data_IF_623203487007
#
_entry.id   IF_623203487007
#
_cell.length_a   1.000
_cell.length_b   1.000
_cell.length_c   1.000
_cell.angle_alpha   90.00
_cell.angle_beta   90.00
_cell.angle_gamma   90.00
#
_symmetry.space_group_name_H-M   'P 1'
#
loop_
_entity.id
_entity.type
_entity.pdbx_description
1 polymer ?
#
# COMPACT_ATOMS: atom_id res chain seq x y z
N UNK A 1 49.74 -54.98 -34.26
CA UNK A 1 48.00 -53.49 -33.43
C UNK A 1 48.24 -52.58 -32.89
N UNK A 2 47.63 -51.52 -33.67
CA UNK A 2 47.88 -50.16 -32.93
C UNK A 2 46.53 -50.04 -32.65
N UNK A 3 46.89 -49.71 -30.71
CA UNK A 3 45.28 -48.51 -30.35
C UNK A 3 44.38 -48.14 -31.02
N UNK A 4 43.15 -48.48 -30.63
CA UNK A 4 41.90 -48.11 -30.73
C UNK A 4 41.48 -46.80 -29.90
N UNK A 5 42.38 -45.41 -29.61
CA UNK A 5 41.91 -44.76 -29.03
C UNK A 5 40.00 -43.80 -28.94
N UNK A 6 39.41 -43.94 -27.97
CA UNK A 6 38.20 -43.55 -28.46
C UNK A 6 38.24 -41.69 -28.37
N UNK A 7 37.25 -41.25 -29.20
CA UNK A 7 37.84 -39.86 -29.29
C UNK A 7 36.58 -39.46 -28.33
N UNK A 8 37.15 -38.93 -27.03
CA UNK A 8 35.94 -37.91 -26.56
C UNK A 8 35.50 -36.45 -27.24
N UNK A 9 34.21 -36.77 -27.52
CA UNK A 9 33.29 -35.73 -27.65
C UNK A 9 33.32 -34.65 -26.68
N UNK A 10 34.09 -33.72 -26.30
CA UNK A 10 34.30 -32.92 -25.49
C UNK A 10 33.28 -32.25 -25.20
N UNK A 11 32.11 -32.73 -24.21
CA UNK A 11 31.07 -31.59 -24.84
C UNK A 11 30.95 -29.85 -23.62
N UNK A 12 30.93 -29.35 -24.83
CA UNK A 12 30.95 -27.72 -25.15
C UNK A 12 30.11 -27.69 -23.35
N UNK A 13 30.72 -26.81 -22.26
CA UNK A 13 30.23 -26.39 -21.36
C UNK A 13 28.53 -25.71 -21.25
N UNK A 14 27.71 -25.97 -20.66
CA UNK A 14 26.61 -25.94 -20.65
C UNK A 14 26.70 -24.34 -20.57
N UNK A 15 26.28 -23.23 -21.81
CA UNK A 15 26.00 -21.72 -21.55
C UNK A 15 25.04 -21.69 -20.46
N UNK A 16 25.75 -20.94 -19.52
CA UNK A 16 24.96 -19.97 -18.75
C UNK A 16 24.06 -19.40 -19.16
N UNK A 17 22.87 -19.14 -18.69
CA UNK A 17 22.35 -18.34 -19.58
C UNK A 17 22.84 -16.54 -19.27
N UNK A 18 22.87 -15.88 -20.35
CA UNK A 18 23.07 -14.36 -20.24
C UNK A 18 22.12 -13.71 -19.49
N UNK A 19 22.51 -13.69 -18.42
CA UNK A 19 21.41 -12.43 -17.15
C UNK A 19 22.37 -11.35 -18.05
N UNK A 20 21.82 -10.68 -18.42
CA UNK A 20 22.15 -8.91 -18.56
C UNK A 20 21.81 -8.63 -17.46
N UNK A 21 22.85 -8.28 -16.54
CA UNK A 21 22.33 -7.69 -15.68
C UNK A 21 22.69 -6.30 -15.50
N UNK A 22 22.21 -5.43 -16.36
CA UNK A 22 21.83 -4.27 -16.52
C UNK A 22 21.03 -3.55 -15.35
N UNK A 23 22.07 -3.33 -14.03
CA UNK A 23 20.88 -2.08 -13.16
C UNK A 23 21.07 -1.24 -13.42
N UNK A 24 20.60 0.18 -14.22
CA UNK A 24 20.72 1.13 -14.20
C UNK A 24 21.34 1.83 -13.15
N UNK A 25 22.23 2.39 -13.54
CA UNK A 25 22.92 3.66 -12.29
C UNK A 25 21.84 4.37 -11.72
N UNK A 26 21.38 4.04 -10.51
CA UNK A 26 20.31 4.55 -9.39
C UNK A 26 21.58 6.18 -9.33
N UNK A 27 20.97 6.96 -9.85
CA UNK A 27 21.50 8.11 -9.14
C UNK A 27 22.13 8.74 -7.94
N UNK A 28 22.83 8.26 -7.75
CA UNK A 28 23.55 8.26 -6.35
C UNK A 28 23.06 9.14 -4.93
N UNK A 29 22.85 10.49 -6.16
CA UNK A 29 23.12 11.69 -4.91
C UNK A 29 22.02 12.34 -4.65
N UNK A 30 20.93 11.89 -5.36
CA UNK A 30 19.17 12.09 -5.11
C UNK A 30 19.08 11.36 -4.08
N UNK A 31 19.77 10.51 -3.79
CA UNK A 31 19.39 9.57 -2.57
C UNK A 31 19.17 9.81 -1.18
N UNK A 32 20.17 11.06 -0.77
CA UNK A 32 20.39 11.18 0.48
C UNK A 32 19.32 11.89 0.68
N UNK A 33 18.66 12.85 0.42
CA UNK A 33 17.90 13.96 1.46
C UNK A 33 16.53 13.34 0.99
N UNK A 34 16.27 12.12 0.22
CA UNK A 34 15.35 11.30 0.31
C UNK A 34 15.07 9.97 1.42
N UNK A 35 16.54 9.49 1.47
CA UNK A 35 16.95 8.71 2.80
C UNK A 35 16.70 9.02 4.09
N UNK A 36 17.78 10.04 4.41
CA UNK A 36 17.08 11.18 5.78
C UNK A 36 15.79 11.25 5.98
N UNK A 37 14.73 12.12 5.12
CA UNK A 37 13.58 11.87 5.17
C UNK A 37 12.86 11.30 5.23
N UNK A 38 13.03 9.85 4.94
CA UNK A 38 12.47 8.94 4.63
C UNK A 38 12.60 7.62 6.33
N UNK A 39 13.98 8.07 6.72
CA UNK A 39 14.12 7.83 7.73
C UNK A 39 13.84 8.44 9.13
N UNK A 40 13.81 10.08 9.07
CA UNK A 40 12.62 11.06 9.99
C UNK A 40 11.20 10.53 10.47
N UNK A 41 10.87 9.96 8.79
CA UNK A 41 9.68 9.42 8.85
C UNK A 41 9.31 8.10 9.51
N UNK A 42 10.09 7.45 9.39
CA UNK A 42 10.16 5.64 10.21
C UNK A 42 10.06 6.11 11.98
N UNK A 43 11.12 6.90 11.98
CA UNK A 43 11.36 6.97 13.57
C UNK A 43 10.54 7.98 14.38
N UNK A 44 9.27 8.89 13.38
CA UNK A 44 8.28 9.66 14.25
C UNK A 44 7.19 9.00 14.26
N UNK A 45 6.89 7.79 12.84
CA UNK A 45 6.07 6.78 13.50
C UNK A 45 6.58 5.92 13.92
N UNK A 46 7.70 5.45 14.24
CA UNK A 46 7.77 4.59 15.22
C UNK A 46 7.88 4.93 17.00
N UNK A 47 8.22 5.98 17.13
CA UNK A 47 7.66 6.63 18.39
C UNK A 47 5.99 6.78 18.76
N UNK A 48 5.52 7.29 17.80
CA UNK A 48 3.96 7.31 17.77
C UNK A 48 3.83 6.08 18.02
N UNK A 49 3.98 4.66 17.30
CA UNK A 49 3.31 3.65 17.64
C UNK A 49 3.80 3.03 18.67
N UNK A 50 5.06 3.23 19.39
CA UNK A 50 5.54 2.80 21.03
C UNK A 50 5.24 3.11 21.86
N UNK A 51 4.68 4.65 21.76
CA UNK A 51 4.03 5.48 22.73
C UNK A 51 2.31 4.66 23.19
N UNK A 52 1.98 4.37 22.14
CA UNK A 52 0.14 4.20 21.88
C UNK A 52 0.35 2.67 22.06
N UNK A 53 1.44 1.98 21.81
CA UNK A 53 1.51 0.50 22.30
C UNK A 53 1.60 0.81 24.00
N UNK A 54 2.78 1.43 24.84
CA UNK A 54 2.48 1.78 25.72
C UNK A 54 1.52 1.96 26.97
N UNK A 55 0.87 3.09 26.16
CA UNK A 55 -0.69 3.82 26.51
C UNK A 55 -1.67 2.29 27.03
N UNK A 56 -1.38 1.75 25.70
CA UNK A 56 -2.19 0.01 26.13
C UNK A 56 -2.25 -0.70 27.48
N UNK A 57 -1.00 -0.70 27.35
CA UNK A 57 -0.22 -1.46 28.35
C UNK A 57 -0.49 -0.83 29.70
N UNK A 58 -0.44 0.44 29.72
CA UNK A 58 -0.68 1.23 31.10
C UNK A 58 -2.29 1.25 31.07
N UNK A 59 -3.41 1.35 30.05
CA UNK A 59 -5.06 1.44 30.21
C UNK A 59 -5.37 0.11 30.98
N UNK A 60 -4.57 -0.68 30.48
CA UNK A 60 -4.95 -1.90 30.82
C UNK A 60 -3.74 -3.04 31.27
N UNK A 61 -4.10 -2.44 32.97
CA UNK A 61 -3.01 -2.98 33.58
C UNK A 61 -3.34 -4.76 34.14
N UNK A 62 -2.78 -5.33 33.97
CA UNK A 62 -2.67 -7.13 34.40
C UNK A 62 -2.06 -7.33 35.44
N UNK A 63 -2.79 -8.12 36.36
CA UNK A 63 -2.26 -9.19 37.68
C UNK A 63 -1.48 -10.27 36.73
N UNK A 64 -0.94 -10.42 37.94
CA UNK A 64 0.23 -11.78 37.75
C UNK A 64 -0.77 -13.04 37.88
N UNK A 65 -0.63 -13.98 36.51
CA UNK A 65 -1.38 -15.02 36.69
C UNK A 65 -2.75 -15.24 36.22
N UNK A 66 -3.23 -13.79 35.81
CA UNK A 66 -4.64 -13.12 34.42
C UNK A 66 -3.88 -12.78 33.05
N UNK A 67 -5.13 -12.51 32.49
CA UNK A 67 -5.48 -12.84 31.47
C UNK A 67 -4.39 -11.54 30.66
N UNK A 68 -3.39 -11.05 29.61
CA UNK A 68 -2.90 -9.54 29.27
C UNK A 68 -3.68 -9.16 28.18
N UNK A 69 -5.24 -8.61 28.45
CA UNK A 69 -5.85 -7.81 27.21
C UNK A 69 -5.41 -7.06 26.95
N UNK A 70 -3.97 -6.26 27.42
CA UNK A 70 -2.95 -5.36 26.43
C UNK A 70 -2.16 -5.56 25.26
N UNK A 71 -2.06 -6.77 25.43
CA UNK A 71 -1.12 -7.79 24.50
C UNK A 71 -2.02 -8.03 23.69
N UNK A 72 -3.06 -8.91 23.77
CA UNK A 72 -4.42 -9.25 22.87
C UNK A 72 -4.45 -8.10 21.96
N UNK A 73 -5.25 -6.94 22.89
CA UNK A 73 -5.36 -6.00 22.03
C UNK A 73 -4.58 -5.60 20.76
N UNK A 74 -3.38 -5.40 21.42
CA UNK A 74 -2.04 -4.55 20.60
C UNK A 74 -2.22 -5.61 19.44
N UNK A 75 -1.99 -6.66 19.76
CA UNK A 75 -1.86 -7.97 18.65
C UNK A 75 -3.60 -7.89 17.44
N UNK A 76 -4.45 -7.64 18.00
CA UNK A 76 -5.47 -7.92 17.04
C UNK A 76 -5.49 -6.49 16.16
N UNK A 77 -5.26 -5.39 16.83
CA UNK A 77 -5.61 -3.91 16.43
C UNK A 77 -4.42 -4.17 15.47
N UNK A 78 -3.11 -4.67 15.74
CA UNK A 78 -2.01 -4.58 14.97
C UNK A 78 -2.69 -5.38 13.38
N UNK A 79 -2.76 -5.96 13.57
CA UNK A 79 -3.56 -6.82 12.49
C UNK A 79 -4.70 -6.79 11.51
N UNK A 80 -5.15 -5.69 12.37
CA UNK A 80 -6.05 -4.71 11.35
C UNK A 80 -5.59 -3.20 10.59
N UNK A 81 -4.69 -3.22 11.64
CA UNK A 81 -3.54 -1.72 10.89
C UNK A 81 -3.03 -2.15 9.35
N UNK A 82 -2.32 -3.66 9.35
CA UNK A 82 -1.80 -4.39 8.24
C UNK A 82 -2.92 -4.45 7.47
N UNK A 83 -4.34 -5.10 8.05
CA UNK A 83 -5.18 -4.69 6.80
C UNK A 83 -5.53 -3.67 5.49
N UNK A 84 -5.40 -2.49 6.75
CA UNK A 84 -6.10 -1.34 6.10
C UNK A 84 -4.45 -0.95 4.95
N UNK A 85 -4.01 -1.03 6.02
CA UNK A 85 -2.37 -0.77 5.27
C UNK A 85 -2.06 -1.19 4.05
N UNK A 86 -2.18 -2.71 3.74
CA UNK A 86 -2.32 -3.55 2.08
C UNK A 86 -3.44 -2.81 1.23
N UNK A 87 -4.22 -2.61 1.78
CA UNK A 87 -5.25 -2.04 0.75
C UNK A 87 -4.85 -0.43 0.49
N UNK A 88 -4.56 0.16 1.57
CA UNK A 88 -4.24 1.78 1.06
C UNK A 88 -2.69 1.72 0.49
N UNK A 89 -1.63 0.75 0.27
CA UNK A 89 -0.60 0.68 -0.48
C UNK A 89 -0.90 -0.24 -1.74
N UNK A 90 -2.27 -1.41 -1.94
CA UNK A 90 -2.20 -1.74 -3.11
C UNK A 90 -3.38 -0.34 -3.94
N UNK A 91 -4.15 0.12 -3.54
CA UNK A 91 -5.48 0.78 -4.57
C UNK A 91 -4.77 2.36 -4.02
N UNK A 92 -4.11 2.66 -3.34
CA UNK A 92 -3.89 3.90 -3.10
C UNK A 92 -2.43 4.13 -4.22
N UNK A 93 -2.44 4.09 -5.50
CA UNK A 93 -1.88 4.44 -6.28
C UNK A 93 -0.64 6.04 -6.14
N UNK A 94 -1.35 7.06 -5.46
CA UNK A 94 -0.90 8.41 -5.27
C UNK A 94 -0.24 8.45 -3.95
N UNK A 95 -0.39 7.95 -3.31
CA UNK A 95 0.22 7.78 -1.83
C UNK A 95 1.44 8.19 -1.96
N UNK A 96 1.57 9.18 -0.59
CA UNK A 96 3.10 10.40 -1.09
C UNK A 96 4.08 9.43 -0.52
N UNK A 97 5.02 9.23 -1.20
CA UNK A 97 6.42 8.74 -0.85
C UNK A 97 7.10 7.88 0.36
N UNK A 98 6.67 8.98 1.43
CA UNK A 98 7.04 9.14 2.70
C UNK A 98 5.96 8.60 3.69
N UNK A 99 4.25 8.31 3.02
CA UNK A 99 3.53 7.45 4.06
C UNK A 99 3.57 6.59 4.30
N UNK A 100 3.97 5.43 3.45
CA UNK A 100 4.17 3.84 3.51
C UNK A 100 5.48 3.64 4.60
N UNK A 101 6.18 4.36 4.52
CA UNK A 101 7.37 3.93 5.49
C UNK A 101 7.19 4.45 6.82
N UNK A 102 6.27 5.50 6.75
CA UNK A 102 5.74 6.08 7.96
C UNK A 102 4.63 5.17 8.63
N UNK A 103 3.98 4.95 8.10
CA UNK A 103 2.58 3.85 8.18
C UNK A 103 3.55 2.42 8.87
N UNK A 104 3.76 1.83 7.91
CA UNK A 104 4.12 0.26 7.56
C UNK A 104 5.59 0.26 8.81
N UNK A 105 6.55 0.79 8.21
CA UNK A 105 7.85 0.35 9.38
C UNK A 105 7.75 1.42 10.41
N UNK A 106 7.09 2.21 10.54
CA UNK A 106 7.09 3.43 11.57
C UNK A 106 6.42 3.18 12.57
N UNK A 107 5.29 3.30 12.13
CA UNK A 107 3.93 3.07 13.30
C UNK A 107 3.75 1.64 13.90
N UNK A 108 3.42 0.95 12.42
CA UNK A 108 3.44 -0.39 12.75
C UNK A 108 4.40 -1.42 13.77
N UNK A 109 5.57 -0.69 12.77
CA UNK A 109 6.48 -1.35 14.11
C UNK A 109 6.93 -1.41 14.98
N UNK A 110 6.49 0.06 15.29
CA UNK A 110 6.50 0.76 17.11
C UNK A 110 5.40 -0.29 17.69
N UNK A 111 4.53 -0.11 17.21
CA UNK A 111 3.23 -0.34 17.91
C UNK A 111 2.95 -1.97 17.86
N UNK A 112 3.27 -3.11 17.41
CA UNK A 112 3.42 -4.98 17.34
C UNK A 112 4.70 -5.34 17.94
N UNK A 113 4.89 -5.88 18.59
CA UNK A 113 5.60 -6.44 19.45
C UNK A 113 5.72 -7.80 19.66
N UNK A 114 6.78 -8.84 19.32
CA UNK A 114 6.87 -9.97 19.58
C UNK A 114 7.32 -10.50 20.20
N UNK A 115 8.19 -9.69 21.41
CA UNK A 115 8.96 -10.20 22.40
C UNK A 115 7.84 -10.44 23.29
N UNK A 116 7.02 -9.42 23.37
CA UNK A 116 6.36 -9.40 24.43
C UNK A 116 5.28 -10.93 24.52
N UNK A 117 4.89 -10.77 23.28
CA UNK A 117 3.54 -11.61 23.05
C UNK A 117 4.15 -12.90 23.24
N UNK A 118 5.55 -13.39 22.86
CA UNK A 118 6.19 -14.68 24.05
C UNK A 118 6.18 -14.53 25.07
N UNK A 119 6.74 -13.58 25.84
CA UNK A 119 7.15 -14.00 27.28
C UNK A 119 5.63 -14.03 27.73
N UNK A 120 4.89 -13.73 27.30
CA UNK A 120 3.10 -13.58 28.17
C UNK A 120 3.09 -15.82 27.46
N UNK A 121 2.90 -15.78 26.30
CA UNK A 121 2.67 -17.56 26.13
C UNK A 121 3.67 -18.37 26.95
N UNK A 122 4.87 -17.91 27.32
CA UNK A 122 5.65 -18.20 28.22
C UNK A 122 5.41 -18.67 29.46
N UNK A 123 4.59 -17.56 29.99
CA UNK A 123 4.19 -17.20 31.43
C UNK A 123 3.02 -18.44 31.75
N UNK A 124 1.93 -18.23 30.68
CA UNK A 124 1.05 -18.98 31.00
C UNK A 124 1.27 -20.58 30.73
N UNK A 125 2.23 -21.00 29.92
CA UNK A 125 3.13 -22.70 29.97
C UNK A 125 3.42 -22.30 31.38
N UNK A 126 4.51 -21.57 31.99
CA UNK A 126 5.01 -21.92 33.69
C UNK A 126 3.50 -22.05 34.43
N UNK A 127 2.79 -21.27 34.29
CA UNK A 127 0.98 -21.16 35.58
C UNK A 127 -0.01 -22.65 35.26
N UNK A 128 0.96 -23.71 34.46
CA UNK A 128 0.44 -24.83 34.24
C UNK A 128 -1.32 -25.12 33.60
N UNK A 129 -1.50 -23.49 32.65
CA UNK A 129 -2.67 -23.20 32.26
C UNK A 129 -2.78 -23.59 30.85
N UNK A 130 -2.05 -24.29 30.63
CA UNK A 130 -1.50 -24.81 28.78
C UNK A 130 -2.64 -24.86 27.92
N UNK A 131 -3.87 -25.12 28.35
CA UNK A 131 -4.94 -25.06 27.79
C UNK A 131 -5.47 -23.83 27.80
N UNK A 132 -5.55 -23.08 28.40
CA UNK A 132 -6.18 -21.93 27.99
C UNK A 132 -4.69 -20.94 27.51
N UNK A 133 -3.94 -21.06 27.51
CA UNK A 133 -2.51 -20.23 26.83
C UNK A 133 -2.85 -20.87 25.24
N UNK A 134 -3.65 -22.21 24.98
CA UNK A 134 -3.62 -23.04 23.53
C UNK A 134 -5.17 -22.18 22.95
N UNK A 135 -5.99 -21.95 23.69
CA UNK A 135 -7.56 -20.92 23.35
C UNK A 135 -7.06 -20.16 23.23
N UNK A 136 -6.34 -18.86 24.00
CA UNK A 136 -5.85 -17.88 23.61
C UNK A 136 -5.38 -17.64 22.18
N UNK A 137 -4.16 -18.54 22.11
CA UNK A 137 -3.62 -18.43 20.96
C UNK A 137 -3.91 -18.70 19.58
N UNK A 138 -5.10 -19.47 19.72
CA UNK A 138 -5.91 -19.69 18.51
C UNK A 138 -7.28 -18.81 18.46
N UNK A 139 -7.53 -17.83 19.55
CA UNK A 139 -8.98 -17.14 19.88
C UNK A 139 -8.42 -15.52 18.87
N UNK A 140 -6.97 -15.26 19.42
CA UNK A 140 -6.05 -14.41 18.79
C UNK A 140 -5.81 -14.40 17.51
N UNK A 141 -5.84 -15.60 16.99
CA UNK A 141 -5.20 -15.98 15.60
C UNK A 141 -6.40 -15.73 14.27
N UNK A 142 -7.37 -16.28 14.53
CA UNK A 142 -8.79 -15.99 14.97
C UNK A 142 -9.58 -14.20 14.47
N UNK A 143 -8.95 -13.85 15.45
CA UNK A 143 -9.54 -12.75 15.94
C UNK A 143 -8.79 -11.44 14.70
N UNK A 144 -7.49 -12.13 14.66
CA UNK A 144 -6.07 -11.15 13.62
C UNK A 144 -6.61 -11.28 12.49
N UNK A 145 -7.14 -12.84 11.83
CA UNK A 145 -7.43 -12.97 10.37
C UNK A 145 -8.88 -12.19 10.25
N UNK A 146 -9.81 -12.19 11.30
CA UNK A 146 -10.88 -11.36 10.82
C UNK A 146 -11.29 -9.92 11.10
N UNK A 147 -9.95 -9.60 11.28
CA UNK A 147 -9.27 -7.92 11.83
C UNK A 147 -8.94 -7.75 10.43
N UNK A 148 -8.11 -8.30 9.83
CA UNK A 148 -6.96 -8.35 8.63
C UNK A 148 -8.27 -7.75 7.53
N UNK A 149 -9.22 -9.11 7.77
CA UNK A 149 -10.51 -9.41 6.58
C UNK A 149 -11.51 -7.53 7.26
N UNK A 150 -11.70 -6.98 8.04
CA UNK A 150 -12.56 -6.37 8.17
C UNK A 150 -11.76 -4.92 7.79
N UNK A 151 -10.53 -5.00 8.11
CA UNK A 151 -9.44 -3.88 7.29
C UNK A 151 -9.11 -3.56 6.15
N UNK A 152 -9.38 -4.58 5.70
CA UNK A 152 -9.31 -4.51 4.00
C UNK A 152 -10.99 -4.31 3.76
N UNK A 153 -11.67 -4.73 3.87
CA UNK A 153 -13.39 -4.63 3.44
C UNK A 153 -13.60 -3.46 3.90
N UNK A 154 -13.50 -2.36 5.07
CA UNK A 154 -13.77 -1.45 5.13
C UNK A 154 -12.94 -0.03 4.49
N UNK A 155 -11.62 -0.50 4.55
CA UNK A 155 -11.02 0.97 3.30
C UNK A 155 -11.12 -0.01 2.22
N UNK A 156 -11.70 -0.37 1.79
CA UNK A 156 -12.20 -0.77 -0.19
C UNK A 156 -13.73 0.48 0.24
N UNK A 157 -14.90 -0.10 0.81
CA UNK A 157 -15.86 0.30 1.72
C UNK A 157 -15.64 2.29 0.95
N UNK A 158 -14.39 2.37 2.13
CA UNK A 158 -14.43 4.00 2.41
C UNK A 158 -13.52 4.68 1.20
N UNK A 159 -13.18 3.65 0.41
CA UNK A 159 -12.08 4.36 -0.99
C UNK A 159 -12.96 4.19 -2.70
N UNK A 160 -13.86 3.17 -2.45
CA UNK A 160 -14.90 3.28 -3.13
C UNK A 160 -15.27 4.91 -3.89
N UNK A 161 -15.39 5.08 -5.21
CA UNK A 161 -15.06 6.79 -5.78
C UNK A 161 -16.29 6.52 -5.88
N UNK A 162 -17.31 7.95 -5.46
CA UNK A 162 -18.54 8.37 -5.07
C UNK A 162 -18.74 8.84 -7.31
N UNK A 163 -19.71 7.59 -7.56
CA UNK A 163 -19.82 8.25 -8.85
C UNK A 163 -20.63 9.27 -9.01
N UNK A 164 -19.84 10.41 -9.88
CA UNK A 164 -19.91 11.67 -10.32
C UNK A 164 -21.80 11.82 -10.66
N UNK A 165 -22.69 12.34 -10.25
CA UNK A 165 -23.88 12.39 -10.48
C UNK A 165 -23.66 13.08 -12.08
N UNK A 166 -24.12 11.75 -12.68
CA UNK A 166 -24.40 12.34 -14.10
C UNK A 166 -25.76 13.11 -14.09
N UNK A 167 -25.50 14.85 -14.45
CA UNK A 167 -26.58 15.49 -14.62
C UNK A 167 -27.56 14.96 -16.05
N UNK A 168 -28.09 14.30 -15.93
CA UNK A 168 -28.90 14.30 -16.93
C UNK A 168 -30.39 14.81 -16.76
N UNK A 169 -30.42 16.18 -17.24
CA UNK A 169 -31.66 16.80 -17.07
C UNK A 169 -31.45 18.32 -17.69
N UNK A 170 -31.72 18.66 -18.40
CA UNK A 170 -32.24 20.24 -18.65
C UNK A 170 -30.87 21.58 -19.22
N UNK A 171 -31.26 21.61 -20.59
CA UNK A 171 -31.53 22.70 -21.12
C UNK A 171 -32.00 22.21 -22.48
N UNK A 172 -32.48 22.54 -23.28
CA UNK A 172 -33.91 22.78 -23.19
C UNK A 172 -34.18 24.62 -23.19
N UNK A 173 -33.39 24.97 -24.33
CA UNK A 173 -33.43 26.16 -25.02
C UNK A 173 -33.26 26.06 -26.19
N UNK A 174 -34.11 25.84 -27.29
CA UNK A 174 -34.29 26.24 -28.28
C UNK A 174 -35.95 26.48 -28.28
N UNK A 175 -36.22 27.52 -27.76
CA UNK A 175 -37.07 28.31 -28.21
C UNK A 175 -37.11 29.85 -28.58
N UNK A 176 -37.23 30.33 -29.92
CA UNK A 176 -37.79 31.15 -30.69
C UNK A 176 -37.32 32.57 -30.32
N UNK A 177 -36.56 33.01 -31.60
CA UNK A 177 -37.03 34.39 -31.57
C UNK A 177 -36.78 34.52 -33.17
N UNK A 178 -37.97 35.01 -33.46
CA UNK A 178 -38.47 35.37 -34.74
C UNK A 178 -37.95 37.11 -35.08
N UNK A 179 -37.32 37.27 -35.54
CA UNK A 179 -36.61 38.70 -35.54
C UNK A 179 -35.93 39.13 -37.01
N UNK A 180 -37.34 39.32 -38.15
CA UNK A 180 -36.96 40.15 -39.20
C UNK A 180 -35.91 41.53 -39.23
N UNK A 181 -35.16 41.22 -40.52
CA UNK A 181 -34.43 42.90 -40.93
C UNK A 181 -34.24 42.34 -42.52
N UNK A 182 -34.64 42.80 -43.47
CA UNK A 182 -34.66 42.87 -44.68
C UNK A 182 -33.57 43.35 -45.83
N UNK A 183 -33.57 43.58 -47.07
CA UNK A 183 -33.02 44.16 -48.18
C UNK A 183 -31.31 43.47 -48.13
N UNK A 184 -31.45 43.19 -49.38
CA UNK A 184 -31.77 43.69 -50.83
C UNK A 184 -30.53 43.65 -51.65
N UNK A 185 -30.51 43.59 -52.95
CA UNK A 185 -29.26 43.66 -53.94
C UNK A 185 -27.86 43.04 -54.21
N UNK A 186 -27.72 42.49 -55.15
CA UNK A 186 -26.42 41.96 -56.37
C UNK A 186 -25.06 42.01 -55.70
N UNK A 187 -24.38 40.90 -56.34
CA UNK A 187 -24.15 41.30 -57.96
C UNK A 187 -23.06 40.44 -57.68
N UNK A 188 -22.38 39.09 -58.41
CA UNK A 188 -21.50 39.25 -60.07
C UNK A 188 -20.29 39.29 -59.48
N UNK A 189 -19.28 38.26 -59.88
CA UNK A 189 -18.04 38.57 -60.78
C UNK A 189 -16.80 38.32 -59.96
N UNK A 190 -15.98 36.68 -60.03
CA UNK A 190 -14.91 36.85 -60.65
C UNK A 190 -13.35 37.59 -60.39
N UNK A 191 -12.44 37.24 -60.49
CA UNK A 191 -11.32 37.28 -60.50
C UNK A 191 -10.78 37.61 -59.07
N UNK A 192 -9.59 36.86 -58.80
CA UNK A 192 -8.38 36.28 -59.26
C UNK A 192 -7.19 36.87 -58.81
N UNK A 193 -5.71 36.43 -58.40
CA UNK A 193 -4.94 36.54 -57.96
C UNK A 193 -4.24 36.59 -56.45
N UNK A 194 -3.53 36.12 -55.83
CA UNK A 194 -2.33 35.86 -56.45
C UNK A 194 -1.02 36.47 -54.78
N UNK A 195 -0.14 36.01 -54.54
CA UNK A 195 1.00 36.62 -54.10
C UNK A 195 1.06 36.07 -52.24
N UNK A 196 1.74 34.69 -51.85
CA UNK A 196 3.35 35.25 -51.78
C UNK A 196 3.48 35.82 -50.75
N UNK A 197 4.75 34.85 -49.99
CA UNK A 197 5.55 35.37 -48.76
C UNK A 197 5.10 36.08 -47.90
N UNK A 198 5.20 35.68 -46.48
CA UNK A 198 7.02 35.34 -45.79
C UNK A 198 7.14 34.70 -44.52
#
# INVERSE_FOLDING_TARGET
>A
MPDARPVRSEAAPPRAPDIDLRVPPRRRWDLGRDHWSTLAAISAGGVCGALARYGISTALPHRTGAFDWAIFAVNVSGCLLIGVLMVLITEVRRAHRLVRPFLGVGILGGYTTFSTALVEVQRGVQDEMARSALLYLFGTLVCALLAVQAGVWLTRLLSRPRKPAVDDGANDEVSDDGGSDGGGSDGGGSGGEGKENS
#
